data_IF_130660235318
#
_entry.id   IF_130660235318
#
_cell.length_a   1.000
_cell.length_b   1.000
_cell.length_c   1.000
_cell.angle_alpha   90.00
_cell.angle_beta   90.00
_cell.angle_gamma   90.00
#
_symmetry.space_group_name_H-M   'P 1'
#
loop_
_entity.id
_entity.type
_entity.pdbx_description
1 polymer ?
#
# COMPACT_ATOMS: atom_id res chain seq x y z
N UNK A 1 -20.06 1.25 -0.73
CA UNK A 1 -18.72 2.24 -0.09
C UNK A 1 -18.11 3.21 0.98
N UNK A 2 -17.30 3.41 1.14
CA UNK A 2 -17.08 4.21 2.44
C UNK A 2 -16.83 5.54 1.91
N UNK A 3 -16.51 6.20 0.11
CA UNK A 3 -17.19 7.44 0.17
C UNK A 3 -17.82 7.30 -1.10
N UNK A 4 -18.20 7.93 -1.18
CA UNK A 4 -19.52 7.94 -2.72
C UNK A 4 -18.73 8.53 -3.95
N UNK A 5 -17.54 9.41 -4.07
CA UNK A 5 -16.84 9.60 -4.38
C UNK A 5 -15.99 8.85 -4.99
N UNK A 6 -15.55 8.03 -4.52
CA UNK A 6 -14.49 6.69 -4.20
C UNK A 6 -12.84 7.30 -4.17
N UNK A 7 -12.69 8.67 -2.71
CA UNK A 7 -11.83 8.75 -2.63
C UNK A 7 -11.11 7.99 -1.65
N UNK A 8 -12.04 7.25 -1.04
CA UNK A 8 -11.55 6.60 0.20
C UNK A 8 -11.30 5.31 -0.48
N UNK A 9 -10.49 4.49 0.03
CA UNK A 9 -10.11 2.89 -0.18
C UNK A 9 -10.04 1.96 1.09
N UNK A 10 -9.42 2.75 2.36
CA UNK A 10 -9.26 2.19 3.27
C UNK A 10 -9.52 2.64 4.38
N UNK A 11 -9.77 2.38 5.61
CA UNK A 11 -10.15 3.08 6.85
C UNK A 11 -8.77 2.56 8.28
N UNK A 12 -8.77 3.12 8.75
CA UNK A 12 -7.50 2.20 10.06
C UNK A 12 -8.17 3.02 11.38
N UNK A 13 -9.17 1.75 12.15
CA UNK A 13 -10.09 2.23 13.67
C UNK A 13 -8.80 2.55 14.73
N UNK A 14 -9.19 3.79 14.98
CA UNK A 14 -7.91 3.30 16.36
C UNK A 14 -9.11 3.28 17.66
N UNK A 15 -10.30 3.80 17.72
CA UNK A 15 -10.96 4.04 18.65
C UNK A 15 -11.95 3.83 17.89
N UNK A 16 -13.13 2.95 18.95
CA UNK A 16 -14.67 2.62 18.68
C UNK A 16 -15.17 3.64 17.94
N UNK A 17 -16.05 3.92 16.90
CA UNK A 17 -16.79 4.51 16.26
C UNK A 17 -17.97 4.27 15.63
N UNK A 18 -18.98 4.95 15.32
CA UNK A 18 -20.40 5.01 14.39
C UNK A 18 -19.72 5.53 12.95
N UNK A 19 -20.32 4.18 12.06
CA UNK A 19 -19.63 4.85 11.23
C UNK A 19 -21.43 4.63 9.81
N UNK A 20 -21.76 5.86 9.78
CA UNK A 20 -23.36 5.39 8.80
C UNK A 20 -22.68 5.26 7.35
N UNK A 21 -23.99 4.56 6.47
CA UNK A 21 -23.81 4.66 5.48
C UNK A 21 -25.28 4.78 5.03
N UNK A 22 -25.39 5.80 3.66
CA UNK A 22 -26.64 5.71 3.19
C UNK A 22 -26.69 5.30 1.71
N UNK A 23 -27.57 3.81 1.95
CA UNK A 23 -27.71 3.72 0.35
C UNK A 23 -29.34 4.28 -0.50
N UNK A 24 -29.18 4.06 -1.46
CA UNK A 24 -29.56 4.53 -2.92
C UNK A 24 -31.31 4.71 -3.05
N UNK A 25 -31.88 4.07 -1.81
CA UNK A 25 -33.20 4.36 -0.92
C UNK A 25 -33.32 5.51 -0.04
N UNK A 26 -32.05 6.01 0.20
CA UNK A 26 -31.90 7.10 1.47
C UNK A 26 -32.06 6.06 2.98
N UNK A 27 -32.06 4.51 2.93
CA UNK A 27 -31.66 3.83 4.02
C UNK A 27 -30.53 4.47 4.73
N UNK A 28 -30.57 4.94 6.00
CA UNK A 28 -29.10 4.86 6.84
C UNK A 28 -28.78 3.43 7.49
N UNK A 29 -27.81 2.74 7.05
CA UNK A 29 -27.08 1.83 7.84
C UNK A 29 -26.21 2.49 8.71
N UNK A 30 -26.36 2.09 10.11
CA UNK A 30 -24.84 2.46 11.30
C UNK A 30 -24.70 1.14 11.69
N UNK A 31 -22.78 1.11 11.57
CA UNK A 31 -22.23 0.12 11.19
C UNK A 31 -21.38 0.53 12.84
N UNK A 32 -20.84 -0.50 13.47
CA UNK A 32 -20.16 0.28 14.97
C UNK A 32 -18.67 -0.71 14.79
N UNK A 33 -17.64 0.12 14.33
CA UNK A 33 -16.47 -0.35 14.14
C UNK A 33 -15.55 0.34 15.90
N UNK A 34 -14.95 -1.31 16.02
CA UNK A 34 -14.16 -1.24 17.14
C UNK A 34 -12.82 -1.01 16.86
N UNK A 35 -11.86 -0.84 17.94
CA UNK A 35 -10.97 -0.41 17.76
C UNK A 35 -9.45 -1.83 17.49
N UNK A 36 -8.70 -1.61 16.11
CA UNK A 36 -8.06 -2.54 15.42
C UNK A 36 -8.79 -3.17 14.33
N UNK A 37 -10.03 -2.36 13.99
CA UNK A 37 -10.77 -2.52 12.91
C UNK A 37 -9.84 -1.88 11.80
N UNK A 38 -9.87 -2.68 10.98
CA UNK A 38 -9.35 -2.40 9.21
C UNK A 38 -10.45 -2.52 8.22
N UNK A 39 -10.73 -1.31 7.71
CA UNK A 39 -11.92 -1.19 7.00
C UNK A 39 -11.64 -0.97 5.21
N UNK A 40 -12.56 -2.02 4.53
CA UNK A 40 -11.63 -1.76 3.13
C UNK A 40 -13.34 -1.43 2.01
N UNK A 41 -12.79 -0.27 1.26
CA UNK A 41 -14.08 0.13 0.38
C UNK A 41 -14.17 -1.36 -0.37
N UNK A 42 -15.30 -1.46 -0.99
CA UNK A 42 -16.46 -2.57 -1.75
C UNK A 42 -15.66 -2.75 -2.74
N UNK A 43 -15.37 -1.28 -3.38
CA UNK A 43 -14.62 -1.24 -4.60
C UNK A 43 -13.71 -1.52 -5.32
N UNK A 44 -13.29 -2.11 -3.68
CA UNK A 44 -11.85 -3.15 -3.87
C UNK A 44 -12.21 -5.03 -3.80
N UNK A 45 -13.47 -5.52 -3.63
CA UNK A 45 -13.83 -6.35 -3.81
C UNK A 45 -14.00 -6.95 -5.12
N UNK A 46 -13.73 -6.46 -6.15
CA UNK A 46 -13.27 -7.18 -7.61
C UNK A 46 -12.00 -8.07 -7.29
N UNK A 47 -11.74 -8.85 -8.60
CA UNK A 47 -10.97 -10.21 -8.27
C UNK A 47 -9.63 -8.95 -9.08
N UNK A 48 -9.81 -8.11 -9.97
CA UNK A 48 -9.28 -7.06 -10.53
C UNK A 48 -8.48 -6.33 -9.73
N UNK A 49 -9.15 -6.54 -9.05
CA UNK A 49 -8.51 -5.05 -7.72
C UNK A 49 -7.60 -5.64 -6.75
N UNK A 50 -7.11 -6.94 -6.74
CA UNK A 50 -6.76 -8.11 -6.04
C UNK A 50 -5.24 -7.49 -5.22
N UNK A 51 -4.02 -6.29 -6.17
CA UNK A 51 -3.35 -5.78 -6.10
C UNK A 51 -3.47 -4.34 -5.19
N UNK A 52 -4.38 -3.94 -5.64
CA UNK A 52 -4.71 -2.52 -4.87
C UNK A 52 -5.41 -2.98 -3.28
N UNK A 53 -5.97 -4.12 -2.93
CA UNK A 53 -6.41 -4.43 -2.06
C UNK A 53 -6.41 -4.88 -0.79
N UNK A 54 -5.00 -5.68 -1.28
CA UNK A 54 -4.12 -6.12 -0.57
C UNK A 54 -2.99 -4.84 0.17
N UNK A 55 -2.53 -3.90 -0.99
CA UNK A 55 -1.89 -3.09 -0.91
C UNK A 55 -2.89 -2.17 0.46
N UNK A 56 -4.12 -2.30 -0.05
CA UNK A 56 -4.60 -1.08 0.82
C UNK A 56 -4.99 -2.19 2.33
N UNK A 57 -5.17 -3.06 2.47
CA UNK A 57 -5.18 -3.66 3.80
C UNK A 57 -3.74 -3.51 4.36
N UNK A 58 -2.49 -3.74 3.67
CA UNK A 58 -1.42 -3.72 4.27
C UNK A 58 -1.15 -2.31 4.89
N UNK A 59 -1.70 -1.29 4.40
CA UNK A 59 -1.36 0.03 4.73
C UNK A 59 -2.33 0.50 5.45
N UNK A 60 -3.17 0.06 6.16
CA UNK A 60 -4.18 0.09 7.03
C UNK A 60 -3.56 -0.61 8.26
N UNK A 61 -2.89 -1.89 8.13
CA UNK A 61 -2.27 -2.62 8.79
C UNK A 61 -0.91 -1.74 9.77
N UNK A 62 -0.41 -1.16 8.39
CA UNK A 62 0.68 0.11 9.01
C UNK A 62 0.54 0.65 9.71
N UNK A 63 -0.53 1.44 9.32
CA UNK A 63 -0.94 2.59 10.72
C UNK A 63 -0.93 1.99 12.23
N UNK A 64 -1.91 1.15 11.80
CA UNK A 64 -1.95 0.21 13.73
C UNK A 64 -0.30 -0.14 13.46
N UNK A 65 0.07 -0.63 12.88
CA UNK A 65 1.71 -1.24 13.50
C UNK A 65 2.97 -0.24 14.18
N UNK A 66 2.72 1.17 13.54
CA UNK A 66 3.33 2.25 13.32
C UNK A 66 3.04 3.52 14.68
N UNK A 67 1.91 3.54 14.97
CA UNK A 67 0.89 3.84 16.01
C UNK A 67 1.21 2.64 17.36
N UNK A 68 1.38 1.12 17.41
CA UNK A 68 1.38 0.53 18.29
C UNK A 68 3.35 0.89 18.62
N UNK A 69 3.80 1.13 18.09
CA UNK A 69 5.44 1.17 18.01
C UNK A 69 6.27 2.55 18.38
N UNK A 70 5.31 3.17 18.07
CA UNK A 70 5.67 5.06 18.18
C UNK A 70 4.76 6.04 18.39
N UNK A 71 4.15 5.49 19.54
CA UNK A 71 2.54 5.99 20.43
C UNK A 71 2.77 7.47 20.35
N UNK A 72 4.10 8.27 20.50
CA UNK A 72 4.25 9.69 21.07
C UNK A 72 4.22 10.51 19.91
N UNK A 73 4.69 9.78 18.45
CA UNK A 73 5.37 10.42 17.28
C UNK A 73 4.57 10.19 16.47
N UNK A 74 3.92 8.99 16.03
CA UNK A 74 2.71 8.60 15.13
C UNK A 74 1.27 9.08 15.60
N UNK A 75 1.42 10.16 14.67
CA UNK A 75 -0.35 10.47 15.24
C UNK A 75 -0.50 11.79 15.79
N UNK A 76 0.11 12.11 15.65
CA UNK A 76 0.20 13.88 16.57
C UNK A 76 -1.11 14.82 15.91
N UNK A 77 -0.64 14.36 14.37
CA UNK A 77 -1.53 14.82 13.50
C UNK A 77 -2.73 14.08 13.36
N UNK A 78 -3.07 12.91 13.92
CA UNK A 78 -4.15 12.13 13.78
C UNK A 78 -5.11 12.10 14.75
N UNK A 79 -4.93 13.17 15.62
CA UNK A 79 -5.76 13.54 17.01
C UNK A 79 -6.86 13.97 15.98
N UNK A 80 -7.19 14.33 14.92
CA UNK A 80 -8.55 15.03 14.28
C UNK A 80 -9.69 14.14 14.19
N UNK A 81 -10.35 14.07 15.32
CA UNK A 81 -11.77 13.64 14.64
C UNK A 81 -11.76 12.82 13.20
N UNK A 82 -11.95 11.28 13.15
CA UNK A 82 -12.19 10.50 11.74
C UNK A 82 -11.37 10.22 10.96
N UNK A 83 -10.64 9.47 11.66
CA UNK A 83 -9.37 8.61 10.69
C UNK A 83 -9.16 7.97 9.11
N UNK A 84 -9.31 9.03 8.67
CA UNK A 84 -9.63 7.67 7.13
C UNK A 84 -7.85 8.62 6.61
N UNK A 85 -7.12 7.70 6.36
CA UNK A 85 -6.00 7.56 5.64
C UNK A 85 -6.53 8.23 4.06
N UNK A 86 -6.72 8.81 3.46
CA UNK A 86 -7.11 9.06 2.05
C UNK A 86 -5.48 8.68 0.87
N UNK A 87 -5.64 7.44 0.51
CA UNK A 87 -4.96 7.75 -1.00
C UNK A 87 -5.41 8.70 -1.67
N UNK A 88 -5.18 9.93 -1.97
CA UNK A 88 -5.48 11.19 -2.91
C UNK A 88 -4.75 9.89 -4.16
N UNK A 89 -5.20 10.26 -4.91
CA UNK A 89 -4.89 9.73 -6.65
C UNK A 89 -3.80 11.29 -6.84
N UNK A 90 -3.70 12.20 -6.43
CA UNK A 90 -3.03 13.85 -6.47
C UNK A 90 -2.68 14.29 -5.73
N UNK A 91 -2.86 14.14 -4.03
CA UNK A 91 -2.57 14.90 -2.85
C UNK A 91 -0.47 14.94 -2.32
N UNK A 92 -0.40 15.70 -1.97
CA UNK A 92 0.94 15.63 -1.17
C UNK A 92 0.93 14.99 -0.23
N UNK A 93 1.43 13.68 -0.40
CA UNK A 93 1.58 12.70 1.15
C UNK A 93 2.05 13.06 2.41
N UNK A 94 1.16 13.25 3.31
CA UNK A 94 1.79 13.36 4.69
C UNK A 94 3.30 12.28 4.97
N UNK A 95 3.67 12.97 6.35
CA UNK A 95 4.97 12.14 6.42
C UNK A 95 4.23 10.76 6.66
N UNK A 96 3.02 10.55 7.56
CA UNK A 96 2.55 9.20 8.18
C UNK A 96 1.85 8.64 7.14
N UNK A 97 1.17 9.10 6.33
CA UNK A 97 0.66 8.40 4.83
C UNK A 97 2.36 7.70 3.96
N UNK A 98 3.26 8.40 3.94
CA UNK A 98 4.30 8.13 3.44
C UNK A 98 4.73 7.00 4.36
N UNK A 99 4.89 6.93 5.78
CA UNK A 99 6.06 6.14 6.69
C UNK A 99 4.71 4.25 5.97
N UNK A 100 3.09 4.78 6.26
CA UNK A 100 2.10 3.70 6.08
C UNK A 100 2.29 3.03 4.78
N UNK A 101 2.39 4.05 3.78
CA UNK A 101 2.56 3.78 2.63
C UNK A 101 4.13 2.48 2.52
N UNK A 102 5.07 2.92 3.30
CA UNK A 102 6.68 2.47 3.16
C UNK A 102 6.45 1.19 3.73
N UNK A 103 5.96 0.93 4.80
CA UNK A 103 5.65 -0.16 5.77
C UNK A 103 5.00 -1.44 5.02
N UNK A 104 3.75 -0.99 4.00
CA UNK A 104 2.64 -1.29 3.59
C UNK A 104 3.91 -2.27 2.33
N UNK A 105 4.35 -2.03 1.73
CA UNK A 105 5.24 -2.13 0.79
C UNK A 105 6.35 -3.37 1.01
N UNK A 106 6.99 -3.15 2.21
CA UNK A 106 7.57 -3.93 2.79
C UNK A 106 6.79 -5.36 3.29
N UNK A 107 5.63 -5.21 4.29
CA UNK A 107 5.26 -5.97 4.61
C UNK A 107 4.56 -7.25 3.68
N UNK A 108 4.53 -6.16 1.94
CA UNK A 108 3.90 -7.46 0.81
C UNK A 108 4.99 -7.87 0.66
N UNK A 109 5.98 -7.06 0.01
CA UNK A 109 7.40 -7.22 -1.04
C UNK A 109 8.42 -7.38 -0.03
N UNK A 110 8.68 -8.26 1.34
CA UNK A 110 9.96 -7.90 1.81
C UNK A 110 10.91 -8.78 0.85
N UNK A 111 12.18 -8.74 1.18
CA UNK A 111 13.26 -8.96 0.38
C UNK A 111 13.19 -9.73 0.09
N UNK A 112 13.48 -10.85 1.10
CA UNK A 112 14.03 -12.26 1.06
C UNK A 112 12.58 -12.92 -0.24
N UNK A 113 11.43 -12.93 -0.21
CA UNK A 113 10.39 -12.93 -0.45
C UNK A 113 10.48 -12.56 -2.42
N UNK A 114 10.92 -11.25 -2.58
CA UNK A 114 11.10 -10.77 -3.80
C UNK A 114 12.14 -11.64 -4.61
N UNK A 115 13.26 -11.45 -3.89
CA UNK A 115 14.67 -12.66 -4.31
C UNK A 115 14.18 -13.81 -4.63
N UNK A 116 13.66 -14.54 -3.81
CA UNK A 116 12.82 -16.05 -4.20
C UNK A 116 12.07 -16.10 -5.46
N UNK A 117 11.61 -15.21 -5.25
CA UNK A 117 10.61 -14.78 -6.67
C UNK A 117 11.44 -14.43 -8.06
N UNK A 118 12.42 -13.56 -8.25
CA UNK A 118 13.64 -13.71 -8.93
C UNK A 118 14.24 -14.64 -9.21
N UNK A 119 14.25 -15.56 -8.36
CA UNK A 119 15.05 -16.81 -8.59
C UNK A 119 14.27 -17.37 -9.62
N UNK A 120 12.99 -17.86 -8.71
CA UNK A 120 11.84 -18.83 -9.55
C UNK A 120 11.42 -17.88 -10.83
N UNK A 121 11.78 -16.29 -11.20
CA UNK A 121 11.32 -16.59 -12.18
C UNK A 121 12.04 -16.60 -13.40
N UNK A 122 13.29 -17.14 -12.85
CA UNK A 122 14.76 -16.86 -13.73
C UNK A 122 14.70 -15.55 -14.51
N UNK A 123 14.85 -14.36 -13.94
CA UNK A 123 14.40 -13.06 -14.19
C UNK A 123 16.49 -12.72 -14.75
N UNK A 124 16.68 -12.59 -16.13
CA UNK A 124 17.43 -12.29 -16.72
C UNK A 124 17.46 -10.61 -17.22
N UNK A 125 18.20 -9.65 -16.90
CA UNK A 125 18.18 -8.78 -17.48
C UNK A 125 20.09 -7.81 -17.32
N UNK A 126 20.39 -8.44 -18.10
CA UNK A 126 21.21 -7.91 -18.62
C UNK A 126 21.67 -6.60 -18.21
N UNK A 127 22.50 -5.85 -18.07
CA UNK A 127 22.59 -4.50 -17.79
C UNK A 127 20.53 -3.87 -17.26
N UNK A 128 20.38 -4.75 -16.29
CA UNK A 128 19.01 -4.05 -15.92
C UNK A 128 17.65 -2.84 -16.37
N UNK A 129 17.74 -3.66 -17.77
CA UNK A 129 16.89 -2.73 -18.52
C UNK A 129 15.84 -3.61 -18.86
N UNK A 130 14.42 -3.16 -18.65
CA UNK A 130 13.19 -3.71 -18.30
C UNK A 130 12.68 -3.14 -19.93
N UNK A 131 11.86 -3.76 -20.64
CA UNK A 131 11.66 -3.39 -22.04
C UNK A 131 9.72 -3.60 -21.84
N UNK A 132 8.98 -2.57 -21.85
CA UNK A 132 7.66 -2.91 -21.56
C UNK A 132 6.97 -3.29 -23.24
N UNK A 133 7.40 -4.12 -23.49
CA UNK A 133 7.12 -4.97 -24.45
C UNK A 133 6.68 -6.34 -24.79
N UNK A 134 5.66 -6.84 -25.08
CA UNK A 134 5.35 -8.39 -24.92
C UNK A 134 6.12 -9.29 -25.82
N UNK A 135 7.45 -8.36 -26.30
CA UNK A 135 8.67 -9.36 -27.14
C UNK A 135 9.87 -9.88 -26.06
N UNK A 136 9.53 -9.19 -24.53
CA UNK A 136 10.48 -8.76 -23.79
C UNK A 136 10.00 -10.06 -22.43
N UNK A 137 10.36 -11.40 -22.45
CA UNK A 137 10.19 -12.30 -21.45
C UNK A 137 10.27 -11.79 -19.97
N UNK A 138 11.13 -10.96 -19.64
CA UNK A 138 11.09 -10.84 -17.92
C UNK A 138 9.62 -9.63 -18.07
N UNK A 139 8.64 -8.69 -19.26
CA UNK A 139 7.57 -8.55 -18.50
C UNK A 139 6.78 -9.61 -18.03
N UNK A 140 6.09 -10.53 -18.90
CA UNK A 140 5.73 -11.57 -18.71
C UNK A 140 6.09 -12.41 -17.40
N UNK A 141 7.03 -12.58 -17.12
CA UNK A 141 7.64 -12.92 -15.42
C UNK A 141 7.31 -12.19 -14.52
N UNK A 142 7.67 -10.76 -14.73
CA UNK A 142 7.43 -10.08 -13.59
C UNK A 142 5.93 -9.77 -13.40
N UNK A 143 5.12 -10.07 -14.78
CA UNK A 143 3.40 -9.34 -14.65
C UNK A 143 3.03 -10.99 -13.77
N UNK A 144 3.54 -12.34 -14.00
CA UNK A 144 3.53 -13.49 -13.09
C UNK A 144 3.79 -13.59 -11.69
N UNK A 145 5.16 -12.79 -11.37
CA UNK A 145 5.57 -12.82 -9.64
C UNK A 145 4.52 -11.50 -9.26
N UNK A 146 3.83 -10.79 -9.96
CA UNK A 146 3.11 -9.62 -9.26
C UNK A 146 1.82 -10.65 -8.72
N UNK A 147 1.38 -11.23 -9.88
CA UNK A 147 0.47 -12.43 -9.72
C UNK A 147 0.30 -13.26 -8.31
N UNK A 148 1.17 -13.87 -8.24
CA UNK A 148 1.85 -14.78 -7.45
C UNK A 148 2.22 -14.02 -5.92
N UNK A 149 2.75 -12.65 -5.71
CA UNK A 149 3.06 -12.07 -4.28
C UNK A 149 1.76 -11.54 -4.02
N UNK A 150 0.71 -11.17 -4.92
CA UNK A 150 -0.35 -10.71 -5.02
C UNK A 150 -0.44 -9.16 -4.49
N UNK A 151 0.20 -8.21 -5.93
CA UNK A 151 0.59 -7.35 -5.98
C UNK A 151 0.24 -6.40 -7.14
N UNK A 152 0.07 -5.18 -7.36
CA UNK A 152 -0.35 -4.88 -8.71
C UNK A 152 1.23 -4.91 -9.46
N UNK A 153 1.49 -5.07 -10.78
CA UNK A 153 2.39 -4.70 -11.75
C UNK A 153 3.11 -3.42 -11.53
N UNK A 154 2.64 -2.20 -11.20
CA UNK A 154 3.48 -1.09 -10.82
C UNK A 154 4.09 -1.00 -9.11
N UNK A 155 3.54 -2.05 -8.54
CA UNK A 155 3.92 -1.80 -7.36
C UNK A 155 5.81 -3.17 -7.25
N UNK A 156 5.70 -4.29 -7.79
CA UNK A 156 6.41 -5.03 -7.91
C UNK A 156 7.28 -4.20 -8.85
N UNK A 157 7.16 -3.56 -10.10
CA UNK A 157 8.51 -3.02 -10.63
C UNK A 157 9.21 -1.27 -9.73
N UNK A 158 8.17 -0.89 -9.05
CA UNK A 158 8.95 -0.01 -8.19
C UNK A 158 9.44 -0.61 -7.19
N UNK A 159 9.61 -1.71 -6.22
CA UNK A 159 9.88 -2.64 -5.82
C UNK A 159 11.62 -3.25 -6.24
N UNK A 160 11.29 -3.85 -7.18
CA UNK A 160 12.25 -4.14 -8.30
C UNK A 160 13.31 -2.99 -8.41
N UNK A 161 13.16 -1.83 -8.42
CA UNK A 161 13.59 -0.54 -8.79
C UNK A 161 14.76 0.11 -7.65
N UNK A 162 13.79 -0.33 -6.47
CA UNK A 162 14.28 0.07 -5.09
C UNK A 162 15.55 -0.83 -5.13
N UNK A 163 15.32 -2.22 -4.95
CA UNK A 163 16.19 -3.20 -4.99
C UNK A 163 17.77 -3.03 -6.14
N UNK A 164 17.25 -2.39 -7.00
CA UNK A 164 18.25 -2.11 -8.15
C UNK A 164 18.38 -3.00 -9.33
N UNK A 165 17.56 -4.23 -8.96
CA UNK A 165 17.46 -5.23 -9.87
C UNK A 165 17.27 -4.76 -11.47
N UNK A 166 16.15 -3.42 -11.70
CA UNK A 166 15.89 -2.78 -12.68
C UNK A 166 16.30 -1.62 -12.51
N UNK A 167 16.56 -1.01 -14.19
CA UNK A 167 17.04 0.70 -14.46
C UNK A 167 15.88 1.62 -13.47
N UNK A 168 16.06 2.62 -13.54
CA UNK A 168 15.24 3.42 -13.07
C UNK A 168 15.93 4.59 -11.94
N UNK A 169 14.80 6.02 -11.45
CA UNK A 169 15.31 6.69 -10.46
C UNK A 169 14.73 5.58 -9.57
N UNK A 170 15.19 5.42 -7.93
CA UNK A 170 14.26 5.29 -7.09
C UNK A 170 13.47 6.07 -6.86
N UNK A 171 11.65 5.58 -7.09
CA UNK A 171 10.91 6.75 -6.88
C UNK A 171 10.92 7.30 -5.78
N UNK A 172 11.18 6.80 -4.26
CA UNK A 172 11.43 7.11 -3.14
C UNK A 172 12.32 6.93 -2.43
N UNK A 173 13.34 7.95 -1.76
CA UNK A 173 13.94 7.93 -0.82
C UNK A 173 13.84 6.85 0.46
N UNK A 174 14.57 6.12 0.76
CA UNK A 174 14.47 4.87 1.91
C UNK A 174 13.87 5.58 3.14
N UNK A 175 13.24 5.55 4.36
CA UNK A 175 12.68 6.35 5.05
C UNK A 175 14.03 5.85 6.30
N UNK A 176 14.88 4.71 6.25
CA UNK A 176 16.10 4.84 7.10
C UNK A 176 17.38 5.60 5.83
N UNK A 177 17.26 6.70 4.65
CA UNK A 177 18.42 6.77 4.62
C UNK A 177 17.93 8.50 5.18
N UNK A 178 16.52 8.86 5.70
CA UNK A 178 16.42 10.28 6.25
C UNK A 178 16.41 10.23 7.73
N UNK A 179 16.31 9.05 8.61
CA UNK A 179 16.55 8.76 9.87
C UNK A 179 18.48 8.37 10.19
N UNK A 180 19.55 9.65 9.17
CA UNK A 180 20.41 9.79 9.56
C UNK A 180 20.22 11.18 10.75
N UNK A 181 19.67 10.63 12.23
CA UNK A 181 20.31 11.79 13.20
C UNK A 181 21.50 12.46 12.68
N UNK A 182 21.59 13.35 13.36
CA UNK A 182 22.72 13.93 13.37
C UNK A 182 24.32 13.57 13.40
N UNK A 183 25.33 13.65 12.42
CA UNK A 183 26.40 13.66 13.02
C UNK A 183 27.07 15.45 12.72
#
# INVERSE_FOLDING_TARGET
PLCSDGSILGLTVFQKCGFTVTLGDGTKLVEVFMPKDVVIDSALASDSCTGCRNFTIAHEAAHHILADLFPNDYGKAVKCRGHIAYRERNGQPSWEEWQANTLAAELLMPTFLVNAEIERAALCLPNGILYKSASDPNYERILEMAARIGVSWSAIRIRLQQMQVINGKPIHCHPLDVIRFGE
#
